data_IF_948685489245
#
_entry.id   IF_948685489245
#
_cell.length_a   1.000
_cell.length_b   1.000
_cell.length_c   1.000
_cell.angle_alpha   90.00
_cell.angle_beta   90.00
_cell.angle_gamma   90.00
#
_symmetry.space_group_name_H-M   'P 1'
#
loop_
_entity.id
_entity.type
_entity.pdbx_description
1 polymer ?
#
# COMPACT_ATOMS: atom_id res chain seq x y z
N UNK A 1 -9.08 15.27 -3.77
CA UNK A 1 -10.60 14.94 -2.89
C UNK A 1 -10.56 13.37 -2.41
N UNK A 2 -10.64 13.81 -1.17
CA UNK A 2 -10.68 12.37 -0.30
C UNK A 2 -12.19 12.53 0.17
N UNK A 3 -12.90 11.43 -0.36
CA UNK A 3 -14.44 10.91 0.17
C UNK A 3 -14.09 9.83 1.36
N UNK A 4 -14.07 10.51 2.27
CA UNK A 4 -14.00 9.35 3.74
C UNK A 4 -15.33 8.82 3.94
N UNK A 5 -15.38 7.61 3.82
CA UNK A 5 -16.36 6.90 4.83
C UNK A 5 -15.85 7.24 6.35
N UNK A 6 -17.50 7.30 6.80
CA UNK A 6 -17.41 7.49 8.55
C UNK A 6 -17.77 6.21 9.22
N UNK A 7 -18.52 5.63 8.11
CA UNK A 7 -18.59 3.72 8.79
C UNK A 7 -17.38 3.11 9.22
N UNK A 8 -17.21 3.04 10.61
CA UNK A 8 -16.18 1.44 10.88
C UNK A 8 -15.00 2.40 10.94
N UNK A 9 -13.78 1.68 10.11
CA UNK A 9 -12.28 2.07 10.62
C UNK A 9 -11.99 2.71 9.33
N UNK A 10 -11.17 3.69 8.88
CA UNK A 10 -10.55 4.11 7.75
C UNK A 10 -10.19 3.28 7.00
N UNK A 11 -10.52 3.03 5.76
CA UNK A 11 -10.06 1.60 4.55
C UNK A 11 -9.21 1.85 4.66
N UNK A 12 -7.83 2.90 4.43
CA UNK A 12 -6.46 2.88 4.07
C UNK A 12 -5.86 1.87 5.21
N UNK A 13 -6.17 2.20 6.57
CA UNK A 13 -5.52 1.65 8.00
C UNK A 13 -5.97 0.47 8.10
N UNK A 14 -6.86 -0.29 7.63
CA UNK A 14 -6.99 -1.44 7.79
C UNK A 14 -6.95 -2.42 6.87
N UNK A 15 -6.53 -1.71 5.41
CA UNK A 15 -5.68 -2.52 3.90
C UNK A 15 -4.07 -2.89 4.21
N UNK A 16 -3.80 -1.80 5.11
CA UNK A 16 -2.25 -1.78 5.37
C UNK A 16 -2.64 -3.06 6.40
N UNK A 17 -2.93 -3.00 7.73
CA UNK A 17 -3.25 -3.50 8.99
C UNK A 17 -3.20 -5.34 8.42
N UNK A 18 -4.13 -5.28 7.71
CA UNK A 18 -3.98 -6.40 6.41
C UNK A 18 -3.07 -6.98 6.03
N UNK A 19 -2.46 -6.44 5.44
CA UNK A 19 -0.62 -6.14 4.37
C UNK A 19 0.12 -6.14 5.57
N UNK A 20 0.06 -5.67 6.47
CA UNK A 20 1.40 -6.17 7.44
C UNK A 20 1.61 -7.59 8.13
N UNK A 21 0.16 -7.93 8.27
CA UNK A 21 -0.03 -9.20 8.97
C UNK A 21 0.58 -10.27 8.00
N UNK A 22 0.17 -10.10 7.09
CA UNK A 22 0.75 -11.21 5.99
C UNK A 22 2.40 -11.38 5.89
N UNK A 23 3.17 -10.36 6.26
CA UNK A 23 4.53 -10.69 6.45
C UNK A 23 5.73 -10.21 5.29
N UNK A 24 4.64 -10.18 4.02
CA UNK A 24 5.25 -9.45 3.38
C UNK A 24 6.63 -8.05 3.36
N UNK A 25 7.56 -8.33 2.53
CA UNK A 25 8.21 -6.89 2.57
C UNK A 25 8.30 -5.69 1.82
N UNK A 26 7.34 -6.27 0.50
CA UNK A 26 6.86 -5.23 -0.33
C UNK A 26 5.16 -5.92 -0.62
N UNK A 27 4.43 -4.41 -0.87
CA UNK A 27 3.05 -4.64 -1.45
C UNK A 27 2.99 -3.34 -2.72
N UNK A 28 2.63 -4.30 -3.94
CA UNK A 28 2.60 -3.72 -5.02
C UNK A 28 1.14 -3.62 -5.19
N UNK A 29 1.04 -2.70 -6.17
CA UNK A 29 -0.24 -1.81 -6.51
C UNK A 29 -0.36 -1.71 -8.15
N UNK A 30 -1.50 -1.92 -8.51
CA UNK A 30 -1.86 -0.70 -9.83
C UNK A 30 -2.67 -0.30 -10.43
N UNK A 31 -2.63 1.02 -9.49
CA UNK A 31 -3.54 1.99 -9.06
C UNK A 31 -2.64 3.06 -8.50
N UNK A 32 -2.67 4.62 -8.81
CA UNK A 32 -1.64 5.27 -8.28
C UNK A 32 -2.72 6.14 -7.65
N UNK A 33 -3.50 6.13 -7.28
CA UNK A 33 -4.83 6.42 -6.35
C UNK A 33 -4.54 5.37 -4.70
N UNK A 34 -4.40 4.00 -5.13
CA UNK A 34 -4.10 3.55 -4.45
C UNK A 34 -2.64 3.04 -3.69
N UNK A 35 -1.60 3.55 -4.93
CA UNK A 35 0.16 4.37 -4.43
C UNK A 35 -0.30 5.46 -3.46
N UNK A 36 -1.16 6.28 -3.12
CA UNK A 36 -0.89 6.82 -2.03
C UNK A 36 -1.83 6.94 -1.01
N UNK A 37 -2.56 6.07 -1.13
CA UNK A 37 -3.07 5.57 0.26
C UNK A 37 -2.67 4.61 1.33
N UNK A 38 -2.30 3.34 0.18
CA UNK A 38 -1.13 2.43 1.02
C UNK A 38 -0.15 3.31 1.63
N UNK A 39 0.60 4.30 0.97
CA UNK A 39 1.74 4.80 1.38
C UNK A 39 1.39 5.65 2.62
N UNK A 40 -0.10 6.32 2.86
CA UNK A 40 -0.02 7.34 4.04
C UNK A 40 -0.84 5.97 4.95
N UNK A 41 -1.38 4.94 4.73
CA UNK A 41 -1.37 4.40 5.73
C UNK A 41 0.05 3.39 6.22
N UNK A 42 0.89 2.86 5.36
CA UNK A 42 2.41 2.69 6.27
C UNK A 42 2.69 3.80 6.73
N UNK A 43 2.58 5.08 6.45
CA UNK A 43 3.41 5.84 7.51
C UNK A 43 2.91 5.79 8.83
N UNK A 44 1.16 5.61 8.73
CA UNK A 44 0.53 5.95 9.86
C UNK A 44 0.68 5.00 10.39
N UNK A 45 1.43 3.37 10.09
CA UNK A 45 1.27 2.47 10.96
C UNK A 45 3.10 2.70 11.37
N UNK A 46 3.93 3.26 10.81
CA UNK A 46 5.50 3.48 11.03
C UNK A 46 5.64 2.08 10.26
N UNK A 47 5.11 1.29 9.26
CA UNK A 47 5.83 -0.09 8.89
C UNK A 47 7.28 0.65 7.63
N UNK A 48 7.90 -0.20 7.82
CA UNK A 48 9.06 -0.09 6.59
C UNK A 48 8.32 -1.64 5.45
N UNK A 49 7.34 -1.66 5.67
CA UNK A 49 6.56 -2.27 4.29
C UNK A 49 6.87 -1.99 2.94
N UNK A 50 7.42 -1.73 1.96
CA UNK A 50 7.97 -0.55 -0.05
C UNK A 50 6.06 -1.18 -0.29
N UNK A 51 6.23 -0.07 -0.58
CA UNK A 51 4.79 -0.01 -1.78
C UNK A 51 5.52 1.07 -3.25
N UNK A 52 5.16 -0.58 -3.92
CA UNK A 52 5.53 -0.28 -5.28
C UNK A 52 4.29 -0.12 -6.30
N UNK A 53 4.83 0.42 -7.56
CA UNK A 53 3.95 0.07 -8.78
C UNK A 53 3.88 -1.57 -9.10
N UNK A 54 2.68 -2.04 -9.81
CA UNK A 54 3.24 -3.44 -10.49
C UNK A 54 4.62 -3.35 -11.77
N UNK A 55 4.44 -2.32 -12.44
CA UNK A 55 5.39 -2.00 -13.44
C UNK A 55 6.76 -1.75 -12.87
N UNK A 56 7.21 -0.91 -11.58
CA UNK A 56 8.65 -0.77 -10.96
C UNK A 56 8.76 -2.65 -10.64
N UNK A 57 7.63 -3.48 -9.84
CA UNK A 57 7.83 -5.09 -9.93
C UNK A 57 8.41 -5.45 -11.34
N UNK A 58 7.89 -5.18 -11.94
CA UNK A 58 8.26 -5.84 -13.69
C UNK A 58 9.81 -5.43 -13.64
N UNK A 59 10.13 -4.00 -13.90
CA UNK A 59 10.87 -3.38 -14.02
C UNK A 59 12.24 -3.81 -13.71
N UNK A 60 12.15 -4.41 -12.37
CA UNK A 60 13.24 -4.54 -11.45
C UNK A 60 13.80 -6.15 -11.92
N UNK A 61 12.71 -6.77 -12.56
CA UNK A 61 12.67 -8.26 -12.54
C UNK A 61 13.12 -8.38 -14.04
N UNK A 62 13.06 -7.95 -14.97
CA UNK A 62 13.55 -7.80 -16.37
C UNK A 62 14.78 -7.62 -16.42
N UNK A 63 15.70 -6.34 -16.05
CA UNK A 63 16.72 -6.11 -15.89
C UNK A 63 17.96 -6.73 -15.50
N UNK A 64 17.49 -8.29 -15.13
CA UNK A 64 18.46 -9.36 -14.53
C UNK A 64 19.08 -9.52 -15.53
#
# INVERSE_FOLDING_TARGET
MWMEEKLGTRINLNRVDEAIATGADQVAVACPFCRVMVSDGMTARESTTEVLDVAQVLLENIKR
#
